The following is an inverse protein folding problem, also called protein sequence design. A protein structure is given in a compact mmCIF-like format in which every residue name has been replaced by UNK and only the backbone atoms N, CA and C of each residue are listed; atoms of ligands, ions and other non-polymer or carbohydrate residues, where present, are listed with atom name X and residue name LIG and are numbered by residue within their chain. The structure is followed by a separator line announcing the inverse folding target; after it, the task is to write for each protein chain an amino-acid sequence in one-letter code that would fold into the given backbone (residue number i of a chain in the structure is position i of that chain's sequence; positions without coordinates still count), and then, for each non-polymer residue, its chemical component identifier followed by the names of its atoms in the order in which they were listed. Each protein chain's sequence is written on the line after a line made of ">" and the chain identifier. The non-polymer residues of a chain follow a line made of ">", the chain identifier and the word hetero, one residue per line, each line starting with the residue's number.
data_IF_260089063689
#
_entry.id   IF_260089063689
#
_cell.length_a   1.000
_cell.length_b   1.000
_cell.length_c   1.000
_cell.angle_alpha   90.00
_cell.angle_beta   90.00
_cell.angle_gamma   90.00
#
_symmetry.space_group_name_H-M   'P 1'
#
loop_
_entity.id
_entity.type
_entity.pdbx_description
1 polymer ?
#
# COMPACT_ATOMS: atom_id res chain seq x y z
N UNK A 1 -22.39 13.58 9.41
CA UNK A 1 -22.84 11.84 9.38
C UNK A 1 -22.09 12.03 11.09
N UNK A 2 -22.34 11.04 11.63
CA UNK A 2 -21.66 10.94 12.91
C UNK A 2 -21.20 10.11 12.76
N UNK A 3 -19.72 9.73 12.80
CA UNK A 3 -18.76 8.79 12.58
C UNK A 3 -19.37 7.57 13.59
N UNK A 4 -18.94 6.65 13.09
CA UNK A 4 -19.27 5.23 13.66
C UNK A 4 -18.14 4.59 14.41
N UNK A 5 -17.39 5.09 14.70
CA UNK A 5 -16.09 5.48 15.44
C UNK A 5 -15.30 6.58 15.90
N UNK A 6 -14.68 6.50 17.04
CA UNK A 6 -13.68 7.32 16.93
C UNK A 6 -12.44 6.94 17.95
N UNK A 7 -11.33 7.92 17.33
CA UNK A 7 -9.92 7.12 17.49
C UNK A 7 -9.26 8.81 18.27
N UNK A 8 -8.70 8.41 19.17
CA UNK A 8 -8.21 9.66 20.30
C UNK A 8 -6.91 9.57 20.22
N UNK A 9 -5.98 10.27 20.33
CA UNK A 9 -4.44 10.25 20.10
C UNK A 9 -3.94 9.45 19.45
N UNK A 10 -4.14 9.74 18.16
CA UNK A 10 -3.53 9.35 16.84
C UNK A 10 -2.85 10.14 15.90
N UNK A 11 -3.73 10.91 15.46
CA UNK A 11 -3.75 12.42 14.48
C UNK A 11 -3.69 13.34 15.26
N UNK A 12 -3.87 13.19 16.52
CA UNK A 12 -3.95 14.58 17.34
C UNK A 12 -2.77 14.71 18.10
N UNK A 13 -1.88 14.11 17.84
CA UNK A 13 -0.63 14.10 18.81
C UNK A 13 0.63 14.48 18.35
N UNK A 14 1.56 15.45 19.18
CA UNK A 14 2.79 15.71 18.94
C UNK A 14 3.96 14.68 18.09
N UNK A 15 4.13 13.22 18.19
CA UNK A 15 4.28 12.42 17.63
C UNK A 15 4.33 11.84 16.04
N UNK A 16 2.59 12.48 15.39
CA UNK A 16 2.62 12.28 14.54
C UNK A 16 2.26 13.46 13.59
N UNK A 17 2.48 13.37 12.92
CA UNK A 17 2.24 14.14 11.42
C UNK A 17 1.94 13.89 10.36
N UNK A 18 1.05 14.34 9.66
CA UNK A 18 0.60 14.22 8.07
C UNK A 18 1.87 14.82 7.20
N UNK A 19 2.40 14.49 6.52
CA UNK A 19 3.49 14.62 5.25
C UNK A 19 2.39 15.05 4.31
N UNK A 20 1.79 13.99 3.49
CA UNK A 20 1.04 14.51 2.18
C UNK A 20 -0.43 13.59 2.61
N UNK A 21 -1.24 13.69 1.49
CA UNK A 21 -2.71 13.41 1.47
C UNK A 21 -3.44 13.51 -0.25
N UNK A 22 -3.86 12.69 -1.00
CA UNK A 22 -4.15 12.72 -2.17
C UNK A 22 -4.92 11.45 -2.04
N UNK A 23 -6.47 12.08 -2.67
CA UNK A 23 -7.61 11.10 -2.71
C UNK A 23 -8.16 10.25 -1.10
N UNK A 24 -8.29 9.21 -1.10
CA UNK A 24 -8.30 8.66 -0.33
C UNK A 24 -7.69 8.18 0.75
N UNK A 25 -6.33 8.66 0.53
CA UNK A 25 -4.76 7.87 1.07
C UNK A 25 -4.29 9.60 2.03
N UNK A 26 -4.18 9.10 3.07
CA UNK A 26 -3.23 10.09 3.96
C UNK A 26 -1.73 9.77 4.50
N UNK A 27 -0.66 10.10 4.42
CA UNK A 27 0.51 9.53 5.25
C UNK A 27 0.87 10.01 6.33
N UNK A 28 1.15 9.27 6.77
CA UNK A 28 1.68 9.83 8.51
C UNK A 28 3.30 9.79 8.62
N UNK A 29 3.90 10.55 8.87
CA UNK A 29 4.94 10.42 9.89
C UNK A 29 5.33 10.59 11.05
N UNK A 30 6.00 9.53 11.73
CA UNK A 30 5.72 9.69 12.75
C UNK A 30 7.53 10.36 13.39
N UNK A 31 7.04 11.58 14.29
CA UNK A 31 8.25 12.02 14.63
C UNK A 31 9.20 12.01 15.70
N UNK A 32 8.66 10.85 16.79
CA UNK A 32 8.71 10.22 17.63
C UNK A 32 8.59 8.52 17.59
N UNK A 33 9.21 7.62 17.35
CA UNK A 33 8.89 6.50 17.65
C UNK A 33 8.97 6.01 19.21
N UNK A 34 7.46 5.86 19.45
CA UNK A 34 7.27 5.57 21.13
C UNK A 34 7.87 3.45 21.20
N UNK A 35 7.58 3.40 20.41
CA UNK A 35 8.27 1.53 20.09
C UNK A 35 9.59 0.89 20.44
N UNK A 36 10.38 1.96 20.80
CA UNK A 36 11.71 1.71 21.15
C UNK A 36 12.14 1.40 22.60
N UNK A 37 12.80 0.83 22.57
CA UNK A 37 13.40 -0.47 23.72
C UNK A 37 14.75 0.87 24.38
N UNK A 38 14.84 1.07 25.50
CA UNK A 38 16.33 1.72 26.21
C UNK A 38 17.11 0.72 25.17
N UNK A 39 17.40 -0.41 24.61
CA UNK A 39 18.67 -0.62 23.62
C UNK A 39 18.90 -0.37 22.60
N UNK A 40 17.60 0.44 22.01
CA UNK A 40 17.78 0.62 20.84
C UNK A 40 17.24 2.30 20.68
N UNK A 41 17.35 2.81 21.83
CA UNK A 41 16.78 4.48 21.45
C UNK A 41 18.12 5.07 21.13
N UNK A 42 19.17 4.85 21.12
CA UNK A 42 19.99 5.87 20.68
C UNK A 42 20.25 5.64 19.59
N UNK A 43 20.09 4.60 18.80
CA UNK A 43 20.25 4.23 17.17
C UNK A 43 18.40 4.98 16.93
N UNK A 44 17.49 4.74 17.64
CA UNK A 44 16.30 5.78 16.96
C UNK A 44 16.09 7.00 16.84
N UNK A 45 17.06 7.70 18.17
CA UNK A 45 17.03 8.91 17.72
C UNK A 45 18.22 9.40 16.69
N UNK A 46 19.09 8.62 16.55
CA UNK A 46 20.39 9.31 15.37
C UNK A 46 19.59 9.16 14.07
N UNK A 47 18.64 8.11 13.91
CA UNK A 47 17.88 7.63 12.37
C UNK A 47 17.01 8.76 11.93
N UNK A 48 16.54 9.48 13.32
CA UNK A 48 15.36 10.52 12.96
C UNK A 48 16.15 11.69 12.92
N UNK A 49 17.07 11.69 13.37
CA UNK A 49 17.68 13.20 13.20
C UNK A 49 17.74 12.89 11.43
N UNK A 50 18.57 11.89 10.81
CA UNK A 50 18.76 11.49 9.62
C UNK A 50 17.34 10.93 8.01
N UNK A 51 16.31 11.51 9.29
CA UNK A 51 15.35 11.36 8.81
C UNK A 51 14.85 10.20 8.07
N UNK A 52 15.18 8.96 8.76
CA UNK A 52 15.32 7.51 8.51
C UNK A 52 13.66 7.42 9.76
N UNK A 53 12.52 8.01 9.54
CA UNK A 53 11.50 7.73 10.11
C UNK A 53 10.39 6.79 9.55
N UNK A 54 9.76 6.43 10.78
CA UNK A 54 8.27 5.27 10.43
C UNK A 54 7.08 6.43 9.44
N UNK A 55 6.65 5.78 8.50
CA UNK A 55 5.50 6.01 7.72
C UNK A 55 4.63 5.28 7.84
N UNK A 56 3.38 5.85 7.74
CA UNK A 56 2.29 4.84 7.68
C UNK A 56 0.81 5.39 6.62
N UNK A 57 0.09 4.86 5.92
CA UNK A 57 -0.75 5.15 5.00
C UNK A 57 -2.15 4.57 5.69
N UNK A 58 -2.95 5.91 5.61
CA UNK A 58 -4.38 5.83 6.12
C UNK A 58 -4.94 6.20 5.18
N UNK A 59 -6.42 5.17 5.08
CA UNK A 59 -7.31 4.93 3.68
C UNK A 59 -8.45 5.38 3.90
N UNK A 60 -8.84 6.38 3.42
CA UNK A 60 -10.49 6.40 4.12
C UNK A 60 -11.68 5.80 2.83
N UNK A 61 -11.79 4.58 3.74
CA UNK A 61 -12.88 3.89 2.59
C UNK A 61 -14.33 4.28 1.94
N UNK A 62 -14.60 5.46 2.70
CA UNK A 62 -15.66 6.35 1.95
C UNK A 62 -15.78 7.01 1.01
N UNK A 63 -14.29 7.32 0.91
CA UNK A 63 -13.79 8.20 -0.56
C UNK A 63 -13.75 7.37 -1.77
N UNK A 64 -12.88 5.95 -1.34
CA UNK A 64 -12.87 5.10 -2.32
C UNK A 64 -13.08 3.73 -2.00
N UNK A 65 -12.95 2.37 -2.87
CA UNK A 65 -12.46 1.27 -2.37
C UNK A 65 -11.23 0.52 -2.85
N UNK A 66 -10.31 0.20 -2.17
CA UNK A 66 -8.76 0.23 -2.06
C UNK A 66 -8.28 -0.94 -2.37
N UNK A 67 -7.33 -1.55 -3.23
CA UNK A 67 -7.18 -2.18 -3.49
C UNK A 67 -5.12 -2.59 -2.94
N UNK A 68 -5.40 -3.65 -2.34
CA UNK A 68 -3.86 -3.46 -1.49
C UNK A 68 -2.49 -4.67 -2.24
N UNK A 69 -1.16 -4.19 -1.80
CA UNK A 69 -0.25 -5.15 -1.48
C UNK A 69 -0.65 -6.30 -0.99
N UNK A 70 -0.57 -7.38 -0.72
CA UNK A 70 -1.08 -8.54 0.01
C UNK A 70 -0.12 -8.63 1.67
N UNK A 71 -0.57 -8.47 2.65
CA UNK A 71 -0.05 -8.34 3.85
C UNK A 71 0.16 -6.69 4.05
N UNK A 72 -0.23 -5.87 3.61
CA UNK A 72 0.20 -4.70 4.07
C UNK A 72 -1.29 -3.75 4.97
N UNK A 73 -2.48 -4.51 5.05
CA UNK A 73 -3.11 -4.19 6.20
C UNK A 73 -2.63 -4.50 7.42
N UNK A 74 -2.28 -3.19 8.52
CA UNK A 74 -2.13 -3.90 9.53
C UNK A 74 -3.67 -3.68 10.44
N UNK A 75 -4.22 -2.82 10.68
CA UNK A 75 -6.34 -3.05 11.37
C UNK A 75 -7.05 -2.08 10.52
N UNK A 76 -8.49 -2.62 10.59
CA UNK A 76 -9.31 -1.13 10.34
C UNK A 76 -10.57 -1.52 11.47
N UNK A 77 -11.14 0.19 10.89
CA UNK A 77 -12.06 0.25 12.00
C UNK A 77 -13.50 0.73 11.21
N UNK A 78 -14.33 0.71 11.57
CA UNK A 78 -15.48 1.38 11.05
C UNK A 78 -16.69 0.03 10.54
N UNK A 79 -17.54 0.26 9.11
CA UNK A 79 -18.08 -1.26 8.55
C UNK A 79 -16.87 -1.07 6.97
N UNK A 80 -16.25 -1.87 7.74
CA UNK A 80 -14.70 -2.67 6.62
C UNK A 80 -15.40 -4.05 6.00
N UNK A 81 -15.65 -4.36 4.94
CA UNK A 81 -15.23 -5.67 3.95
C UNK A 81 -14.05 -5.61 3.17
N UNK A 82 -14.17 -7.08 3.12
CA UNK A 82 -12.54 -7.21 2.69
C UNK A 82 -13.21 -8.39 1.82
N UNK A 83 -12.07 -8.29 0.64
CA UNK A 83 -12.34 -9.65 -0.81
C UNK A 83 -10.73 -9.59 -1.04
N UNK A 84 -10.67 -10.92 -1.45
CA UNK A 84 -9.51 -11.27 -2.21
C UNK A 84 -9.98 -11.30 -3.55
N UNK A 85 -10.79 -11.45 -3.88
CA UNK A 85 -11.66 -11.77 -5.42
C UNK A 85 -11.36 -13.16 -6.16
N UNK A 86 -10.68 -13.87 -5.29
CA UNK A 86 -10.95 -15.48 -4.89
C UNK A 86 -12.33 -16.60 -4.53
N UNK A 87 -12.76 -16.77 -5.29
CA UNK A 87 -14.04 -17.60 -5.35
C UNK A 87 -13.96 -19.20 -4.58
N UNK A 88 -12.63 -19.26 -4.57
CA UNK A 88 -12.15 -20.84 -3.91
C UNK A 88 -10.95 -21.08 -4.44
N UNK A 89 -10.60 -22.28 -4.35
CA UNK A 89 -9.47 -22.99 -4.46
C UNK A 89 -8.70 -23.66 -5.77
N UNK A 90 -10.24 -23.61 -6.41
CA UNK A 90 -9.98 -24.03 -7.64
C UNK A 90 -9.76 -22.75 -9.12
N UNK A 91 -10.42 -21.25 -7.90
CA UNK A 91 -9.92 -19.91 -8.99
C UNK A 91 -8.76 -19.73 -8.75
N UNK A 92 -7.82 -20.01 -7.48
CA UNK A 92 -6.58 -20.01 -7.91
C UNK A 92 -5.71 -20.60 -8.76
N UNK A 93 -5.71 -22.10 -8.49
CA UNK A 93 -5.32 -22.70 -9.63
C UNK A 93 -5.48 -22.33 -11.05
N UNK A 94 -6.62 -21.84 -11.46
CA UNK A 94 -7.05 -21.49 -13.06
C UNK A 94 -6.29 -20.13 -13.44
N UNK A 95 -5.67 -19.25 -11.88
CA UNK A 95 -5.01 -17.75 -12.48
C UNK A 95 -3.86 -18.06 -12.59
N UNK A 96 -3.53 -19.50 -11.76
CA UNK A 96 -1.96 -19.31 -11.44
C UNK A 96 -1.43 -20.23 -12.71
N UNK A 97 -2.45 -20.99 -13.59
CA UNK A 97 -2.03 -21.82 -14.64
C UNK A 97 -2.23 -20.89 -16.06
N UNK A 98 -3.28 -19.70 -15.95
CA UNK A 98 -3.61 -18.80 -17.08
C UNK A 98 -2.19 -17.55 -17.35
N UNK A 99 -1.62 -17.19 -16.41
CA UNK A 99 -0.29 -16.66 -16.91
C UNK A 99 0.99 -16.32 -16.24
N UNK A 100 1.70 -16.79 -15.84
CA UNK A 100 2.79 -16.26 -15.52
C UNK A 100 3.12 -16.00 -14.22
N UNK A 101 1.61 -15.43 -12.72
CA UNK A 101 1.70 -14.95 -12.05
C UNK A 101 2.36 -15.92 -10.55
N UNK A 102 3.97 -15.46 -10.74
CA UNK A 102 4.29 -15.71 -9.53
C UNK A 102 3.78 -15.45 -8.06
N UNK A 103 3.74 -16.20 -7.40
CA UNK A 103 2.41 -16.42 -6.00
C UNK A 103 1.88 -15.37 -5.19
N UNK A 104 2.92 -13.95 -5.34
CA UNK A 104 2.30 -12.64 -4.23
C UNK A 104 1.86 -11.76 -5.22
N UNK A 105 2.03 -11.90 -6.68
CA UNK A 105 1.07 -10.78 -7.64
C UNK A 105 -0.03 -10.84 -7.64
N UNK A 106 -0.56 -12.40 -7.65
CA UNK A 106 -1.83 -12.88 -7.81
C UNK A 106 -2.72 -12.45 -7.27
N UNK A 107 -2.86 -12.30 -5.73
CA UNK A 107 -3.64 -11.99 -4.80
C UNK A 107 -3.86 -10.71 -4.56
N UNK A 108 -4.20 -9.72 -4.75
CA UNK A 108 -4.47 -8.30 -4.35
C UNK A 108 -6.26 -7.82 -3.72
N UNK A 109 -5.95 -8.14 -2.03
CA UNK A 109 -6.97 -7.94 -1.47
C UNK A 109 -7.62 -6.45 -1.87
N UNK A 110 -8.87 -6.21 -1.67
CA UNK A 110 -9.72 -5.29 -1.85
C UNK A 110 -10.75 -4.82 -0.63
N UNK A 111 -10.99 -3.66 -0.24
CA UNK A 111 -11.46 -3.10 0.58
C UNK A 111 -12.52 -1.94 0.74
N UNK A 112 -13.57 -2.19 0.94
CA UNK A 112 -14.92 -1.52 0.68
C UNK A 112 -15.97 -1.49 1.65
N UNK A 113 -16.34 -0.40 1.82
CA UNK A 113 -17.03 0.48 2.93
C UNK A 113 -17.30 1.95 3.73
N UNK A 114 -17.15 1.54 4.65
CA UNK A 114 -17.22 3.20 5.30
C UNK A 114 -16.44 3.30 6.80
N UNK A 115 -15.21 3.27 6.77
CA UNK A 115 -14.64 3.54 7.87
C UNK A 115 -12.83 3.29 7.06
N UNK A 116 -12.39 2.85 8.03
CA UNK A 116 -10.43 3.36 8.07
C UNK A 116 -10.26 2.21 8.20
N UNK A 117 -9.51 2.30 6.92
CA UNK A 117 -8.22 1.11 6.80
C UNK A 117 -6.79 1.74 6.87
N UNK A 118 -6.08 1.10 7.77
CA UNK A 118 -4.65 1.59 8.32
C UNK A 118 -3.80 0.51 7.82
N UNK A 119 -2.59 0.98 7.20
CA UNK A 119 -2.14 -0.31 6.25
C UNK A 119 -0.39 -0.13 7.49
N UNK A 120 0.19 -1.26 7.31
CA UNK A 120 1.55 -1.68 8.05
C UNK A 120 2.72 -0.15 7.80
N UNK A 121 3.44 -0.08 9.09
CA UNK A 121 4.53 1.05 9.17
C UNK A 121 5.51 0.86 8.42
N UNK A 122 6.19 1.58 7.46
CA UNK A 122 7.09 1.58 6.97
C UNK A 122 8.50 2.50 6.92
N UNK A 123 9.74 2.27 7.32
CA UNK A 123 10.53 3.02 6.59
C UNK A 123 10.92 4.01 5.52
N UNK A 124 10.40 3.15 4.57
CA UNK A 124 10.00 3.68 2.85
C UNK A 124 9.81 4.71 2.89
N UNK A 125 10.10 5.66 2.01
CA UNK A 125 9.17 6.89 1.60
C UNK A 125 8.40 6.49 0.61
N UNK A 126 7.20 7.31 0.97
CA UNK A 126 5.79 6.67 0.29
C UNK A 126 5.46 7.71 -0.37
N UNK A 127 4.92 7.63 -1.63
CA UNK A 127 4.81 8.67 -2.84
C UNK A 127 3.15 8.32 -3.19
N UNK A 128 2.59 9.63 -3.00
CA UNK A 128 1.24 8.99 -3.62
C UNK A 128 1.20 9.84 -5.12
N UNK A 129 0.77 9.04 -6.33
CA UNK A 129 1.03 9.36 -6.99
C UNK A 129 -0.73 9.73 -8.13
N UNK A 130 -1.22 10.57 -8.96
CA UNK A 130 -2.23 10.56 -9.27
C UNK A 130 -2.23 10.24 -10.83
N UNK A 131 -3.19 9.20 -11.23
CA UNK A 131 -2.61 9.15 -12.76
C UNK A 131 -2.80 10.07 -13.46
N UNK A 132 -3.93 10.63 -13.47
CA UNK A 132 -4.26 11.97 -14.48
C UNK A 132 -3.00 12.68 -14.73
N UNK A 133 -2.40 13.23 -13.73
CA UNK A 133 -0.67 13.55 -14.01
C UNK A 133 0.24 12.97 -14.73
N UNK A 134 0.09 11.53 -14.85
CA UNK A 134 0.97 10.45 -15.21
C UNK A 134 0.80 9.84 -16.70
N UNK A 135 -0.36 10.62 -17.64
CA UNK A 135 -0.95 9.73 -18.92
C UNK A 135 -1.71 8.81 -18.63
N UNK A 136 -2.71 8.76 -17.48
CA UNK A 136 -3.46 7.67 -16.99
C UNK A 136 -2.42 6.60 -16.48
N UNK A 137 -1.54 6.62 -16.48
CA UNK A 137 -0.45 5.05 -16.51
C UNK A 137 0.67 5.14 -15.86
N UNK A 138 1.02 3.95 -15.40
CA UNK A 138 2.59 3.56 -14.19
C UNK A 138 2.71 2.23 -14.48
N UNK A 139 3.74 2.17 -14.62
CA UNK A 139 4.85 0.65 -14.31
C UNK A 139 5.39 0.85 -13.47
N UNK A 140 5.41 -0.21 -12.13
CA UNK A 140 6.03 -0.07 -11.26
C UNK A 140 6.86 -1.57 -10.95
N UNK A 141 8.18 -1.65 -10.45
CA UNK A 141 8.54 -2.71 -9.68
C UNK A 141 7.34 -3.42 -8.99
N UNK A 142 7.64 -4.51 -8.89
CA UNK A 142 6.33 -5.72 -8.15
C UNK A 142 6.25 -5.08 -6.68
N UNK A 143 7.38 -5.26 -6.04
CA UNK A 143 8.14 -4.61 -4.60
C UNK A 143 7.55 -3.11 -4.43
N UNK A 144 7.29 -2.36 -5.16
CA UNK A 144 7.27 -1.03 -4.80
C UNK A 144 5.77 -0.74 -4.79
N UNK A 145 4.93 -1.36 -4.99
CA UNK A 145 3.23 -1.28 -5.36
C UNK A 145 2.79 -1.03 -3.50
N UNK A 146 1.96 -0.05 -3.21
CA UNK A 146 1.52 -0.38 -1.56
C UNK A 146 0.28 -0.47 -1.45
N UNK A 147 -0.70 0.37 -2.25
CA UNK A 147 -2.32 0.61 -2.65
C UNK A 147 -2.27 1.43 -3.63
N UNK A 148 -3.50 1.10 -4.10
CA UNK A 148 -4.27 1.96 -4.97
C UNK A 148 -6.15 2.02 -4.88
N UNK A 149 -6.60 3.09 -5.63
CA UNK A 149 -7.91 3.25 -6.21
C UNK A 149 -8.60 1.83 -6.77
N UNK A 150 -9.21 1.29 -6.17
CA UNK A 150 -9.74 -0.56 -6.95
C UNK A 150 -10.24 -0.08 -8.55
N UNK A 151 -10.44 0.84 -8.83
CA UNK A 151 -11.24 1.05 -10.25
C UNK A 151 -10.02 1.21 -10.98
N UNK A 152 -8.57 1.09 -10.87
CA UNK A 152 -7.51 1.11 -11.57
C UNK A 152 -7.44 -0.34 -11.98
N UNK A 153 -6.96 -0.31 -13.18
CA UNK A 153 -6.46 -1.72 -13.79
C UNK A 153 -5.49 -2.17 -13.70
N UNK A 154 -4.93 -3.25 -13.62
CA UNK A 154 -3.80 -3.60 -13.12
C UNK A 154 -3.45 -4.67 -14.27
N UNK A 155 -2.05 -4.89 -15.07
CA UNK A 155 -1.64 -5.76 -15.81
C UNK A 155 0.07 -6.18 -15.53
N UNK A 156 0.05 -7.18 -15.60
CA UNK A 156 1.67 -7.85 -15.97
C UNK A 156 2.27 -7.00 -17.21
N UNK A 157 3.37 -6.58 -16.94
CA UNK A 157 4.27 -5.87 -17.88
C UNK A 157 5.70 -6.69 -17.99
N UNK A 158 5.73 -6.89 -19.20
CA UNK A 158 7.44 -8.15 -19.69
C UNK A 158 8.27 -7.07 -19.40
N UNK A 159 9.50 -7.63 -18.49
CA UNK A 159 11.02 -6.59 -18.53
C UNK A 159 11.44 -6.90 -20.08
N UNK A 160 12.08 -5.96 -20.34
CA UNK A 160 12.62 -5.65 -21.85
C UNK A 160 13.36 -6.71 -21.68
N UNK A 161 14.07 -6.83 -20.71
CA UNK A 161 15.98 -7.77 -20.39
C UNK A 161 15.59 -8.87 -19.37
N UNK A 162 15.10 -9.90 -20.71
CA UNK A 162 15.45 -11.83 -20.06
C UNK A 162 16.57 -11.67 -19.79
N UNK A 163 17.88 -11.52 -19.98
CA UNK A 163 18.84 -12.00 -19.39
C UNK A 163 19.32 -11.54 -18.41
N UNK A 164 19.18 -10.64 -17.39
CA UNK A 164 19.02 -10.15 -15.77
C UNK A 164 17.70 -10.73 -15.39
N UNK A 165 17.10 -11.28 -15.17
CA UNK A 165 16.01 -12.35 -15.14
C UNK A 165 16.68 -13.65 -14.67
N UNK A 166 17.37 -14.11 -15.46
CA UNK A 166 17.83 -15.44 -15.00
C UNK A 166 18.71 -15.53 -14.23
N UNK A 167 19.02 -14.57 -13.82
CA UNK A 167 20.66 -14.57 -13.01
C UNK A 167 20.20 -14.31 -11.67
N UNK A 168 19.36 -13.47 -11.11
CA UNK A 168 18.59 -12.79 -10.15
C UNK A 168 17.38 -13.47 -9.61
N UNK A 169 17.23 -12.93 -8.78
CA UNK A 169 15.44 -13.79 -7.86
C UNK A 169 14.69 -12.67 -8.13
N UNK A 170 15.12 -11.76 -9.12
CA UNK A 170 13.86 -10.65 -9.56
C UNK A 170 12.54 -11.04 -10.47
N UNK A 171 11.90 -11.20 -10.51
CA UNK A 171 9.95 -11.48 -11.05
C UNK A 171 10.86 -11.16 -12.59
N UNK A 172 9.59 -11.96 -13.43
CA UNK A 172 9.90 -11.40 -14.98
C UNK A 172 9.01 -10.22 -15.37
N UNK A 173 8.16 -10.05 -14.29
CA UNK A 173 7.50 -8.91 -15.00
C UNK A 173 7.19 -8.03 -13.53
N UNK A 174 6.57 -6.87 -14.06
CA UNK A 174 6.49 -5.72 -13.53
C UNK A 174 5.18 -5.39 -13.07
N UNK A 175 4.42 -4.20 -12.61
CA UNK A 175 3.42 -4.01 -12.22
C UNK A 175 2.82 -2.97 -13.16
N UNK A 176 1.90 -3.20 -13.94
CA UNK A 176 1.26 -2.04 -15.03
C UNK A 176 -0.16 -1.24 -14.28
N UNK A 177 -0.42 -0.66 -13.86
CA UNK A 177 -1.16 0.25 -13.11
C UNK A 177 -2.20 1.09 -13.88
N UNK A 178 -3.18 1.48 -14.93
CA UNK A 178 -3.68 2.11 -15.40
C UNK A 178 -5.38 2.63 -15.13
N UNK A 179 -5.46 4.27 -15.51
CA UNK A 179 -6.93 4.62 -15.13
C UNK A 179 -6.97 6.02 -15.17
N UNK A 180 -7.96 6.20 -14.25
CA UNK A 180 -7.92 7.67 -13.45
C UNK A 180 -8.05 7.57 -11.85
N UNK A 181 -7.09 7.65 -11.19
CA UNK A 181 -7.32 7.12 -9.40
C UNK A 181 -5.76 7.62 -9.06
N UNK A 182 -5.42 7.06 -7.54
CA UNK A 182 -4.32 7.63 -7.01
C UNK A 182 -3.70 6.13 -6.75
N UNK A 183 -2.67 6.28 -6.48
CA UNK A 183 -1.54 4.94 -6.41
C UNK A 183 -1.13 5.39 -5.26
N UNK A 184 -0.95 4.38 -4.56
CA UNK A 184 0.71 4.67 -3.23
C UNK A 184 1.46 3.56 -3.39
N UNK A 185 2.79 3.71 -3.64
CA UNK A 185 3.92 2.89 -2.97
C UNK A 185 5.16 3.19 -2.45
#
# INVERSE_FOLDING_TARGET
>A
MVSMYQISNFMDNDDVKTIDSLGPFTVVEYQRDLSVTPDNAAMAYYSNAMNVRKRQVLCDLSKAQITLQAGAMQWTVGNVNATTGIKGVGDLFGKALRGGVTGESAIKPEYTGNGLLVLEPTYKHILLVDLADWNGSIVLDDGLFLACDSRLKHKAVMRSNVSSAVAGNEGLFNLGIQGNGVVDR
#
